data_IF_311357242358
#
_entry.id   IF_311357242358
#
_cell.length_a   1.000
_cell.length_b   1.000
_cell.length_c   1.000
_cell.angle_alpha   90.00
_cell.angle_beta   90.00
_cell.angle_gamma   90.00
#
_symmetry.space_group_name_H-M   'P 1'
#
loop_
_entity.id
_entity.type
_entity.pdbx_description
1 polymer ?
#
# COMPACT_ATOMS: atom_id res chain seq x y z
N UNK A 1 -7.29 8.73 0.21
CA UNK A 1 -5.92 8.76 0.15
C UNK A 1 -5.48 9.76 -0.72
N UNK A 2 -4.03 10.06 -0.22
CA UNK A 2 -2.78 10.61 -1.41
C UNK A 2 -1.70 9.54 -1.27
N UNK A 3 -1.04 9.10 -2.20
CA UNK A 3 0.43 9.06 -2.18
C UNK A 3 1.32 9.29 -3.29
N UNK A 4 2.38 9.90 -2.79
CA UNK A 4 3.02 10.99 -4.15
C UNK A 4 4.92 10.37 -2.98
N UNK A 5 5.86 10.37 -4.60
CA UNK A 5 6.89 10.64 -3.89
C UNK A 5 7.70 12.05 -3.44
N UNK A 6 8.25 12.46 -2.21
CA UNK A 6 9.45 13.61 -2.41
C UNK A 6 10.87 12.94 -3.19
N UNK A 7 10.99 13.45 -4.31
CA UNK A 7 12.49 13.75 -4.47
C UNK A 7 13.33 14.53 -3.61
N UNK A 8 14.34 13.61 -2.81
CA UNK A 8 15.24 13.90 -1.91
C UNK A 8 16.29 13.55 -1.46
N UNK A 9 16.32 12.83 -3.30
CA UNK A 9 17.80 12.01 -3.70
C UNK A 9 18.09 10.33 -2.50
N UNK A 10 17.69 10.09 -1.62
CA UNK A 10 18.15 9.09 -0.64
C UNK A 10 17.29 7.70 -0.76
N UNK A 11 16.13 7.86 -1.25
CA UNK A 11 15.41 7.17 -1.59
C UNK A 11 14.97 6.43 0.12
N UNK A 12 14.84 7.50 0.58
CA UNK A 12 14.56 7.91 2.34
C UNK A 12 13.47 8.86 2.76
N UNK A 13 12.65 8.00 3.60
CA UNK A 13 11.66 9.06 4.03
C UNK A 13 11.13 9.89 2.58
N UNK A 14 10.74 8.98 1.84
CA UNK A 14 10.62 10.10 0.30
C UNK A 14 8.96 9.10 -0.07
N UNK A 15 8.92 8.37 0.40
CA UNK A 15 7.31 7.73 0.26
C UNK A 15 6.11 8.35 1.22
N UNK A 16 5.23 9.14 0.73
CA UNK A 16 4.44 9.93 1.62
C UNK A 16 2.94 9.40 1.01
N UNK A 17 2.14 8.74 2.23
CA UNK A 17 0.66 8.06 2.19
C UNK A 17 0.20 9.10 3.29
N UNK A 18 -0.66 10.21 2.97
CA UNK A 18 -1.75 10.66 3.65
C UNK A 18 -3.20 10.05 3.47
N UNK A 19 -3.92 10.30 4.44
CA UNK A 19 -5.49 10.06 4.83
C UNK A 19 -5.88 10.65 5.73
N UNK A 20 -6.68 11.68 4.95
CA UNK A 20 -7.51 12.95 6.10
C UNK A 20 -8.26 11.96 6.72
N UNK A 21 -9.13 11.10 6.35
CA UNK A 21 -10.47 10.68 7.35
C UNK A 21 -9.80 10.22 8.00
N UNK A 22 -8.67 9.70 8.24
CA UNK A 22 -8.23 8.96 9.11
C UNK A 22 -7.10 9.22 10.12
N UNK A 23 -7.07 10.42 9.81
CA UNK A 23 -5.74 11.33 9.99
C UNK A 23 -4.65 10.74 10.31
N UNK A 24 -4.19 10.17 8.75
CA UNK A 24 -3.11 9.60 9.08
C UNK A 24 -1.98 9.90 7.85
N UNK A 25 -0.77 10.34 8.37
CA UNK A 25 0.64 10.29 7.71
C UNK A 25 1.55 9.59 7.53
N UNK A 26 1.82 8.90 6.44
CA UNK A 26 2.93 7.79 6.70
C UNK A 26 4.00 8.25 5.91
N UNK A 27 5.21 7.97 6.65
CA UNK A 27 5.99 8.53 5.77
C UNK A 27 7.25 7.55 5.70
N UNK A 28 7.30 7.01 4.67
CA UNK A 28 8.41 5.34 4.33
C UNK A 28 9.26 5.84 3.31
N UNK A 29 10.32 4.34 3.47
CA UNK A 29 11.39 5.04 2.40
C UNK A 29 11.13 4.08 0.93
N UNK A 30 11.39 4.19 -0.02
CA UNK A 30 11.19 3.70 -1.29
C UNK A 30 12.28 2.58 -1.35
N UNK A 31 13.04 2.27 -0.65
CA UNK A 31 14.44 1.78 -1.04
C UNK A 31 14.06 0.16 -1.68
N UNK A 32 12.75 -0.64 -1.29
CA UNK A 32 12.49 -1.58 -1.93
C UNK A 32 12.15 -1.60 -3.21
N UNK A 33 11.37 -0.35 -3.43
CA UNK A 33 10.97 -0.36 -4.39
C UNK A 33 11.80 -0.02 -5.87
N UNK A 34 13.15 0.44 -5.16
CA UNK A 34 14.11 0.56 -6.08
C UNK A 34 15.00 -0.35 -6.34
N UNK A 35 15.31 -1.08 -5.53
CA UNK A 35 15.90 -2.54 -5.87
C UNK A 35 15.01 -3.54 -6.16
N UNK A 36 13.87 -3.54 -6.55
CA UNK A 36 13.03 -4.57 -6.93
C UNK A 36 13.65 -5.00 -8.44
N UNK A 37 13.62 -6.42 -8.93
CA UNK A 37 13.79 -6.24 -10.77
C UNK A 37 12.88 -6.96 -10.90
N UNK A 38 11.58 -7.26 -10.63
CA UNK A 38 10.39 -7.28 -11.33
C UNK A 38 10.08 -6.25 -12.34
N UNK A 39 10.17 -5.41 -11.99
CA UNK A 39 9.55 -3.91 -12.63
C UNK A 39 10.62 -3.37 -13.10
N UNK A 40 10.98 -2.69 -14.63
CA UNK A 40 11.98 -1.72 -15.60
C UNK A 40 13.04 -2.10 -14.73
N UNK A 41 13.92 -3.38 -14.95
CA UNK A 41 15.19 -3.63 -14.53
C UNK A 41 15.82 -2.70 -14.99
N UNK A 42 15.74 -2.12 -16.51
CA UNK A 42 16.61 -1.63 -16.62
C UNK A 42 16.99 -0.16 -16.20
N UNK A 43 16.09 0.11 -15.33
CA UNK A 43 15.90 1.49 -15.23
C UNK A 43 16.28 1.94 -13.62
N UNK A 44 16.99 3.25 -13.16
CA UNK A 44 17.13 3.48 -11.74
C UNK A 44 16.15 4.38 -11.35
N UNK A 45 15.83 5.01 -10.42
CA UNK A 45 15.63 5.79 -9.40
C UNK A 45 13.83 6.45 -9.90
N UNK A 46 13.52 7.65 -9.78
CA UNK A 46 12.06 7.74 -9.75
C UNK A 46 11.05 6.74 -10.75
N UNK A 47 11.59 6.73 -11.66
CA UNK A 47 11.12 6.14 -12.74
C UNK A 47 10.69 4.42 -12.80
N UNK A 48 11.59 4.15 -12.04
CA UNK A 48 11.40 2.88 -11.33
C UNK A 48 10.39 2.60 -10.28
N UNK A 49 10.49 3.33 -9.06
CA UNK A 49 10.07 3.45 -8.26
C UNK A 49 8.58 3.82 -8.75
N UNK A 50 8.12 4.90 -9.23
CA UNK A 50 6.69 5.13 -9.56
C UNK A 50 6.30 3.92 -10.48
N UNK A 51 6.86 3.52 -11.39
CA UNK A 51 6.09 2.58 -12.14
C UNK A 51 5.77 1.33 -10.82
N UNK A 52 6.71 0.91 -10.46
CA UNK A 52 6.36 0.20 -9.20
C UNK A 52 5.21 0.33 -8.09
N UNK A 53 5.65 1.41 -7.65
CA UNK A 53 4.12 1.95 -6.76
C UNK A 53 2.80 1.81 -7.72
N UNK A 54 2.85 2.07 -8.65
CA UNK A 54 1.85 2.32 -10.02
C UNK A 54 1.38 1.10 -10.02
N UNK A 55 2.40 0.02 -10.10
CA UNK A 55 1.79 -1.69 -9.81
C UNK A 55 1.27 -2.24 -8.69
N UNK A 56 1.70 -1.72 -7.81
CA UNK A 56 1.19 -1.72 -6.26
C UNK A 56 -0.12 -1.48 -6.18
N UNK A 57 -0.33 -0.03 -6.36
CA UNK A 57 -1.77 0.77 -6.47
C UNK A 57 -2.43 -0.07 -7.38
N UNK A 58 -2.31 -0.57 -8.60
CA UNK A 58 -3.23 -1.80 -9.08
C UNK A 58 -3.73 -2.77 -8.64
N UNK A 59 -2.34 -3.28 -7.65
CA UNK A 59 -3.24 -4.40 -6.88
C UNK A 59 -3.91 -4.58 -5.63
N UNK A 60 -3.80 -2.98 -5.28
CA UNK A 60 -4.91 -2.59 -3.82
C UNK A 60 -6.13 -2.02 -4.49
N UNK A 61 -6.41 -1.96 -6.13
CA UNK A 61 -7.91 -1.53 -6.41
C UNK A 61 -8.05 -2.86 -6.58
N UNK A 62 -7.72 -4.39 -7.19
CA UNK A 62 -7.85 -5.62 -7.58
C UNK A 62 -8.14 -6.30 -6.57
N UNK A 63 -7.71 -6.13 -5.18
CA UNK A 63 -8.11 -6.57 -4.23
C UNK A 63 -9.24 -5.76 -3.43
N UNK A 64 -9.31 -4.82 -3.42
CA UNK A 64 -10.86 -3.71 -3.03
C UNK A 64 -12.00 -4.45 -3.92
N UNK A 65 -11.69 -4.57 -5.13
CA UNK A 65 -12.49 -5.08 -6.52
C UNK A 65 -13.51 -6.47 -5.81
N UNK A 66 -12.29 -7.42 -5.75
CA UNK A 66 -12.44 -8.42 -5.60
C UNK A 66 -12.63 -8.80 -4.01
N UNK A 67 -12.48 -7.92 -2.91
CA UNK A 67 -12.96 -8.35 -1.34
C UNK A 67 -14.00 -9.01 -1.33
N UNK A 68 -14.34 -10.42 -0.89
CA UNK A 68 -15.64 -11.19 -0.68
C UNK A 68 -16.06 -10.59 0.65
N UNK A 69 -17.26 -11.36 0.88
CA UNK A 69 -18.27 -10.99 1.78
C UNK A 69 -17.21 -11.45 3.06
N UNK A 70 -17.50 -10.44 4.58
CA UNK A 70 -16.56 -11.24 5.51
C UNK A 70 -15.11 -11.24 5.44
N UNK A 71 -14.67 -11.35 3.64
CA UNK A 71 -13.04 -11.52 3.81
C UNK A 71 -12.52 -9.71 4.27
N UNK A 72 -11.12 -10.53 4.77
CA UNK A 72 -10.01 -9.28 5.17
C UNK A 72 -9.13 -9.45 3.82
N UNK A 73 -8.17 -8.63 3.77
CA UNK A 73 -7.26 -8.19 3.30
C UNK A 73 -6.25 -7.45 3.70
N UNK A 74 -4.93 -7.30 2.87
CA UNK A 74 -3.76 -6.48 3.72
C UNK A 74 -3.18 -5.68 2.42
N UNK A 75 -3.03 -4.91 2.34
CA UNK A 75 -2.54 -3.65 1.22
C UNK A 75 -1.03 -3.01 1.59
N UNK A 76 0.39 -3.86 1.56
CA UNK A 76 1.47 -3.34 2.02
C UNK A 76 1.59 -2.12 1.21
N UNK A 77 2.49 -0.97 2.16
CA UNK A 77 2.52 -0.10 1.47
C UNK A 77 4.60 0.68 2.02
N UNK A 78 4.87 0.10 3.48
CA UNK A 78 5.63 0.63 4.05
C UNK A 78 6.60 -0.67 4.17
N UNK A 79 8.05 -0.72 3.53
CA UNK A 79 8.75 -1.84 3.20
C UNK A 79 10.01 -1.70 4.41
N UNK A 80 9.68 -2.14 5.28
CA UNK A 80 11.27 -2.02 6.33
C UNK A 80 11.67 -3.54 6.61
N UNK A 81 13.05 -3.41 7.05
CA UNK A 81 13.98 -4.19 7.60
C UNK A 81 13.24 -5.43 8.46
N UNK A 82 12.42 -4.66 9.50
CA UNK A 82 11.96 -5.37 10.36
C UNK A 82 10.22 -5.82 10.43
N UNK A 83 9.79 -4.85 9.75
CA UNK A 83 8.02 -4.82 9.34
C UNK A 83 7.29 -4.67 8.36
N UNK A 84 6.25 -4.70 7.72
CA UNK A 84 5.16 -4.27 6.75
C UNK A 84 4.30 -3.37 7.11
N UNK A 85 4.33 -1.95 6.71
CA UNK A 85 3.02 -1.16 6.97
C UNK A 85 2.02 -1.41 6.06
N UNK A 86 0.61 -2.01 6.61
CA UNK A 86 0.08 -2.28 5.29
C UNK A 86 -1.48 -1.94 5.87
N UNK A 87 -2.31 -1.32 5.08
CA UNK A 87 -4.09 -1.36 5.19
C UNK A 87 -4.39 -2.55 5.31
N UNK A 88 -4.95 -2.72 6.61
CA UNK A 88 -6.19 -3.67 6.64
C UNK A 88 -7.43 -4.05 5.80
N UNK A 89 -8.28 -3.86 4.97
CA UNK A 89 -9.65 -3.82 4.82
C UNK A 89 -10.44 -4.56 4.85
N UNK A 90 -11.33 -4.74 4.80
CA UNK A 90 -12.75 -5.57 5.74
C UNK A 90 -13.77 -5.47 5.11
N UNK A 91 -14.32 -5.83 4.50
CA UNK A 91 -16.38 -6.19 3.70
C UNK A 91 -16.67 -5.85 4.81
N UNK A 92 -17.86 -4.69 5.17
CA UNK A 92 -18.93 -4.53 5.77
C UNK A 92 -19.96 -4.87 5.66
N UNK A 93 -20.24 -4.44 4.32
CA UNK A 93 -21.24 -4.35 3.57
C UNK A 93 -21.13 -4.57 2.21
N UNK A 94 -22.18 -4.79 0.90
CA UNK A 94 -21.88 -4.68 -0.60
C UNK A 94 -21.44 -3.02 -0.68
N UNK A 95 -21.50 -2.18 -0.13
CA UNK A 95 -20.41 -0.72 -0.65
C UNK A 95 -19.65 0.03 -0.09
N UNK A 96 -19.68 -0.47 1.50
CA UNK A 96 -18.78 -0.20 2.49
C UNK A 96 -17.74 -1.35 2.79
N UNK A 97 -16.46 -0.48 2.88
CA UNK A 97 -15.02 -1.18 3.69
C UNK A 97 -14.95 -0.91 4.62
N UNK A 98 -14.09 -1.59 5.85
CA UNK A 98 -13.35 -0.96 7.14
C UNK A 98 -12.23 -0.75 6.41
N UNK A 99 -11.46 0.40 6.97
CA UNK A 99 -10.09 0.57 6.65
C UNK A 99 -9.41 0.53 7.87
N UNK A 100 -8.29 0.16 8.18
CA UNK A 100 -7.27 0.63 8.74
C UNK A 100 -5.94 0.23 8.98
N UNK A 101 -4.72 0.93 9.31
CA UNK A 101 -3.21 0.90 9.01
C UNK A 101 -2.39 0.74 10.01
N UNK A 102 -1.90 0.07 10.17
CA UNK A 102 -0.86 -0.85 10.83
C UNK A 102 0.38 -1.65 10.54
N UNK A 103 0.36 -2.61 11.20
CA UNK A 103 1.65 -3.45 10.68
C UNK A 103 1.66 -4.91 10.73
N UNK A 104 2.11 -5.87 9.78
CA UNK A 104 2.68 -7.33 10.03
C UNK A 104 3.87 -7.45 10.53
N UNK A 105 4.83 -8.27 11.21
CA UNK A 105 6.36 -8.22 11.26
C UNK A 105 6.73 -9.51 10.14
N UNK A 106 6.33 -8.98 9.50
CA UNK A 106 7.12 -9.76 7.50
C UNK A 106 8.22 -8.72 7.29
N UNK A 107 9.05 -9.33 7.39
CA UNK A 107 10.08 -8.34 6.58
C UNK A 107 10.23 -8.31 5.07
N UNK A 108 10.48 -6.38 4.76
CA UNK A 108 9.83 -5.81 3.34
C UNK A 108 11.10 -7.04 2.24
N UNK A 109 12.36 -6.99 2.16
CA UNK A 109 12.95 -8.58 1.92
C UNK A 109 12.19 -9.35 1.11
N UNK A 110 11.46 -9.94 1.33
CA UNK A 110 10.64 -11.22 1.68
C UNK A 110 9.36 -10.86 0.41
N UNK A 111 9.31 -9.76 0.48
CA UNK A 111 7.93 -9.39 -0.62
C UNK A 111 8.21 -8.27 -1.68
N UNK A 112 7.85 -8.66 -2.63
CA UNK A 112 8.05 -7.96 -4.11
C UNK A 112 6.95 -6.45 -3.34
N UNK A 113 7.62 -5.72 -3.59
CA UNK A 113 6.93 -4.25 -3.77
C UNK A 113 5.25 -4.07 -4.88
N UNK A 114 6.24 -4.49 -6.19
CA UNK A 114 4.89 -4.10 -7.57
C UNK A 114 4.24 -5.12 -7.18
N UNK A 115 4.12 -6.29 -6.86
CA UNK A 115 3.62 -7.70 -7.32
C UNK A 115 3.39 -8.31 -5.68
N UNK A 116 3.01 -7.96 -4.87
CA UNK A 116 2.71 -8.61 -3.41
C UNK A 116 1.45 -9.98 -3.45
N UNK A 117 1.67 -10.32 -4.33
CA UNK A 117 0.51 -11.42 -4.43
C UNK A 117 -0.30 -12.04 -3.50
N UNK A 118 0.90 -13.02 -2.32
CA UNK A 118 0.73 -13.56 -1.30
C UNK A 118 0.31 -12.46 -0.30
N UNK A 119 0.99 -11.68 0.40
CA UNK A 119 0.93 -10.94 0.92
C UNK A 119 -1.05 -9.92 1.64
N UNK A 120 -1.61 -10.04 0.56
CA UNK A 120 -2.96 -9.76 0.98
C UNK A 120 -3.99 -10.81 1.96
N UNK A 121 -3.24 -12.15 1.49
CA UNK A 121 -4.14 -13.01 2.35
C UNK A 121 -3.43 -14.40 3.52
N UNK A 122 -1.92 -13.79 3.45
CA UNK A 122 -0.69 -14.96 4.08
C UNK A 122 -0.33 -13.87 5.32
N UNK A 123 -1.25 -12.52 5.85
CA UNK A 123 -0.64 -12.32 7.45
C UNK A 123 -1.54 -13.09 8.17
N UNK A 124 -0.82 -13.37 9.58
CA UNK A 124 -1.51 -14.01 10.30
C UNK A 124 -1.01 -13.12 11.64
N UNK A 125 -0.03 -12.25 11.91
CA UNK A 125 0.91 -11.51 12.85
C UNK A 125 0.41 -10.23 13.04
N UNK A 126 -0.40 -9.65 12.37
CA UNK A 126 -0.93 -8.16 11.99
C UNK A 126 -1.25 -7.44 13.38
N UNK A 127 -0.98 -6.31 13.97
CA UNK A 127 -0.77 -6.00 14.87
C UNK A 127 -1.45 -4.36 14.70
N UNK A 128 -2.69 -4.48 15.03
CA UNK A 128 -3.41 -3.32 15.11
C UNK A 128 -3.35 -2.26 16.46
N UNK A 129 -3.65 -1.00 15.73
CA UNK A 129 -2.65 0.09 16.68
C UNK A 129 -3.74 1.36 16.34
N UNK A 130 -3.86 0.90 14.77
CA UNK A 130 -5.11 2.69 14.40
C UNK A 130 -6.27 2.74 14.48
N UNK A 131 -7.34 3.54 14.42
CA UNK A 131 -8.29 3.88 14.35
C UNK A 131 -8.66 3.46 12.96
N UNK A 132 -10.24 2.76 13.05
CA UNK A 132 -11.03 2.17 11.43
C UNK A 132 -11.57 3.08 11.26
N UNK A 133 -12.05 3.15 9.89
CA UNK A 133 -12.62 4.09 8.66
C UNK A 133 -13.57 3.08 8.14
N UNK A 134 -14.53 3.55 7.70
CA UNK A 134 -15.85 2.93 7.24
C UNK A 134 -15.62 4.26 6.10
N UNK A 135 -15.63 3.37 4.85
CA UNK A 135 -15.49 4.49 3.76
C UNK A 135 -16.46 3.54 2.72
N UNK A 136 -17.12 4.04 1.52
CA UNK A 136 -17.16 3.72 -0.01
C UNK A 136 -16.22 3.24 -0.76
N UNK A 137 -16.43 1.77 -1.28
CA UNK A 137 -15.51 1.25 -2.08
C UNK A 137 -15.35 1.97 -2.82
N UNK A 138 -16.45 2.62 -3.60
CA UNK A 138 -16.21 3.54 -4.60
C UNK A 138 -15.12 4.26 -4.53
N UNK A 139 -15.67 5.31 -3.28
CA UNK A 139 -14.63 6.48 -2.97
C UNK A 139 -13.16 5.96 -2.60
N UNK A 140 -13.07 4.48 -2.16
CA UNK A 140 -11.35 4.22 -1.64
C UNK A 140 -10.98 4.12 -3.12
N UNK A 141 -11.26 3.58 -4.02
CA UNK A 141 -10.90 3.38 -5.88
C UNK A 141 -10.70 4.65 -5.83
N UNK A 142 -11.48 5.52 -6.38
CA UNK A 142 -11.48 6.64 -6.66
C UNK A 142 -10.00 7.64 -6.38
N UNK A 143 -9.96 7.09 -4.67
CA UNK A 143 -8.70 8.29 -4.27
C UNK A 143 -7.16 7.21 -4.74
N UNK A 144 -7.48 6.48 -4.42
CA UNK A 144 -6.09 5.30 -5.32
C UNK A 144 -5.94 5.70 -6.52
N UNK A 145 -6.86 5.78 -7.63
CA UNK A 145 -6.49 6.15 -8.86
C UNK A 145 -6.23 7.84 -8.75
N UNK A 146 -6.76 8.23 -8.78
CA UNK A 146 -6.21 9.97 -8.44
C UNK A 146 -4.90 9.72 -8.12
N UNK A 147 -4.41 8.70 -7.28
CA UNK A 147 -2.99 9.07 -6.34
C UNK A 147 -2.14 8.63 -7.66
N UNK A 148 -2.41 7.37 -8.46
CA UNK A 148 -1.87 6.57 -9.22
C UNK A 148 -1.23 7.29 -10.74
N UNK A 149 -2.58 8.56 -10.90
CA UNK A 149 -2.18 9.85 -11.78
C UNK A 149 -0.88 10.35 -11.59
N UNK A 150 -0.55 10.65 -10.43
CA UNK A 150 0.04 11.74 -10.20
C UNK A 150 1.52 11.57 -10.01
N UNK A 151 1.50 10.37 -10.32
CA UNK A 151 3.24 9.53 -10.34
C UNK A 151 3.42 9.08 -11.51
#
# INVERSE_FOLDING_TARGET
MEVFIKENGTAHEDLIVSFKEMDLLVIADTYYFEIEDTIQPEKDGFCKIAASLKSLLSYWIENIINLGSKEERYLPIDFSDQYIGCFRIRRVSNQQIEISYDYSLREGWSVCPSDPKEYATSIHDYKETSNKLLIGQDELIEQIVRSQERL
#
